data_IF_240262678757
#
_entry.id   IF_240262678757
#
_cell.length_a   1.000
_cell.length_b   1.000
_cell.length_c   1.000
_cell.angle_alpha   90.00
_cell.angle_beta   90.00
_cell.angle_gamma   90.00
#
_symmetry.space_group_name_H-M   'P 1'
#
loop_
_entity.id
_entity.type
_entity.pdbx_description
1 polymer ?
#
# COMPACT_ATOMS: atom_id res chain seq x y z
N UNK A 1 3.23 -10.64 18.16
CA UNK A 1 3.28 -9.85 16.94
C UNK A 1 4.07 -8.45 16.85
N UNK A 2 4.58 -8.49 15.79
CA UNK A 2 5.73 -7.59 16.08
C UNK A 2 4.89 -6.08 14.61
N UNK A 3 4.48 -5.30 15.01
CA UNK A 3 3.80 -4.45 13.80
C UNK A 3 5.22 -3.23 13.83
N UNK A 4 5.77 -2.65 12.60
CA UNK A 4 6.35 -2.08 12.06
C UNK A 4 5.56 -0.79 11.09
N UNK A 5 5.47 0.20 11.50
CA UNK A 5 4.81 1.19 10.76
C UNK A 5 6.10 2.02 9.83
N UNK A 6 6.35 2.32 8.61
CA UNK A 6 7.83 2.89 7.93
C UNK A 6 6.98 4.58 7.52
N UNK A 7 7.47 5.01 8.23
CA UNK A 7 7.26 6.73 7.76
C UNK A 7 8.27 7.00 6.18
N UNK A 8 7.64 8.09 5.54
CA UNK A 8 8.27 8.14 4.13
C UNK A 8 8.14 9.88 4.11
N UNK A 9 9.10 10.50 3.17
CA UNK A 9 9.07 11.66 3.05
C UNK A 9 7.82 12.06 2.05
N UNK A 10 7.44 13.30 2.19
CA UNK A 10 5.90 13.46 1.24
C UNK A 10 6.78 13.69 -0.26
N UNK A 11 6.07 14.02 -1.11
CA UNK A 11 6.13 13.97 -2.96
C UNK A 11 4.89 15.15 -3.18
N UNK A 12 5.43 15.82 -4.19
CA UNK A 12 4.35 16.65 -5.33
C UNK A 12 4.62 18.39 -4.66
N UNK A 13 6.08 18.09 -3.95
CA UNK A 13 6.10 19.59 -3.75
C UNK A 13 7.18 20.30 -4.83
N UNK A 14 7.45 19.65 -5.49
CA UNK A 14 8.30 20.61 -6.56
C UNK A 14 7.53 20.59 -7.80
N UNK A 15 7.69 21.56 -9.10
CA UNK A 15 7.64 22.08 -9.89
C UNK A 15 7.52 20.78 -10.69
N UNK A 16 8.87 19.80 -11.09
CA UNK A 16 8.48 18.66 -11.96
C UNK A 16 8.79 17.63 -10.72
N UNK A 17 7.83 16.77 -10.61
CA UNK A 17 7.30 15.46 -9.57
C UNK A 17 7.62 14.19 -10.80
N UNK A 18 7.97 14.30 -11.86
CA UNK A 18 8.56 12.86 -12.48
C UNK A 18 9.32 11.66 -11.61
N UNK A 19 8.90 10.81 -11.75
CA UNK A 19 9.88 9.82 -10.79
C UNK A 19 10.03 10.10 -9.35
N UNK A 20 8.49 10.53 -8.57
CA UNK A 20 8.61 11.03 -7.35
C UNK A 20 8.40 9.55 -6.75
N UNK A 21 8.41 8.35 -7.11
CA UNK A 21 7.76 7.04 -6.78
C UNK A 21 9.00 6.77 -6.55
N UNK A 22 10.31 6.57 -7.31
CA UNK A 22 11.05 5.73 -7.07
C UNK A 22 11.85 5.46 -5.87
N UNK A 23 12.12 6.69 -5.29
CA UNK A 23 12.82 6.08 -3.64
C UNK A 23 11.55 5.36 -2.59
N UNK A 24 10.12 5.07 -2.73
CA UNK A 24 9.59 4.64 -2.12
C UNK A 24 9.67 2.70 -2.87
N UNK A 25 9.43 2.94 -4.39
CA UNK A 25 9.22 1.96 -5.26
C UNK A 25 10.67 0.64 -4.71
N UNK A 26 12.04 1.92 -4.74
CA UNK A 26 13.09 0.89 -4.81
C UNK A 26 13.12 0.29 -3.47
N UNK A 27 12.35 1.25 -2.04
CA UNK A 27 12.84 0.52 -0.77
C UNK A 27 12.04 -0.64 -0.72
N UNK A 28 10.59 -1.12 -1.02
CA UNK A 28 9.94 -1.99 -1.65
C UNK A 28 10.92 -3.41 -1.69
N UNK A 29 11.36 -3.48 -3.43
CA UNK A 29 12.46 -3.61 -3.90
C UNK A 29 13.15 -4.54 -3.34
N UNK A 30 14.14 -3.40 -2.75
CA UNK A 30 15.11 -3.63 -1.68
C UNK A 30 14.28 -4.87 -0.38
N UNK A 31 13.34 -4.50 0.12
CA UNK A 31 12.69 -5.36 1.04
C UNK A 31 12.65 -6.80 0.72
N UNK A 32 12.24 -6.40 -0.68
CA UNK A 32 12.09 -7.76 -1.34
C UNK A 32 12.94 -8.66 -1.84
N UNK A 33 13.97 -7.78 -1.83
CA UNK A 33 15.53 -8.40 -2.57
C UNK A 33 16.30 -9.20 -1.05
N UNK A 34 16.39 -8.68 0.15
CA UNK A 34 16.70 -8.92 1.27
C UNK A 34 16.17 -10.63 1.43
N UNK A 35 14.33 -10.29 1.50
CA UNK A 35 13.90 -11.70 1.82
C UNK A 35 14.07 -13.05 1.01
N UNK A 36 14.44 -12.60 -0.43
CA UNK A 36 14.85 -13.62 -1.58
C UNK A 36 16.10 -14.18 -1.17
N UNK A 37 17.39 -13.03 -0.84
CA UNK A 37 18.65 -13.40 -0.53
C UNK A 37 18.53 -14.48 0.71
N UNK A 38 17.40 -14.30 1.72
CA UNK A 38 17.79 -15.27 3.13
C UNK A 38 17.10 -16.56 2.63
N UNK A 39 16.38 -16.30 1.89
CA UNK A 39 15.39 -17.56 1.15
C UNK A 39 16.01 -18.42 0.33
N UNK A 40 17.44 -18.10 -0.59
CA UNK A 40 17.87 -18.37 -1.67
C UNK A 40 19.10 -18.79 -0.37
N UNK A 41 19.64 -18.50 0.23
CA UNK A 41 20.76 -19.30 1.13
C UNK A 41 20.95 -20.50 1.63
N UNK A 42 21.68 -21.58 1.62
CA UNK A 42 22.35 -22.47 1.74
C UNK A 42 21.91 -22.83 3.54
N UNK A 43 22.73 -21.89 3.83
CA UNK A 43 22.77 -21.83 5.68
C UNK A 43 21.38 -20.88 6.06
N UNK A 44 20.13 -20.83 5.35
CA UNK A 44 19.38 -20.29 5.70
C UNK A 44 18.80 -20.24 7.55
N UNK A 45 18.62 -19.11 7.66
CA UNK A 45 17.66 -19.15 9.04
C UNK A 45 16.72 -20.14 9.23
N UNK A 46 16.84 -20.26 10.85
CA UNK A 46 15.20 -21.10 10.51
C UNK A 46 13.92 -19.90 10.42
N UNK A 47 13.74 -19.13 10.56
CA UNK A 47 13.27 -18.32 10.89
C UNK A 47 13.72 -16.80 9.85
N UNK A 48 13.56 -16.59 8.67
CA UNK A 48 13.59 -15.75 7.75
C UNK A 48 12.75 -14.31 8.60
N UNK A 49 13.29 -13.33 8.90
CA UNK A 49 13.21 -11.77 9.46
C UNK A 49 12.17 -11.04 8.06
N UNK A 50 10.87 -11.42 8.05
CA UNK A 50 10.34 -10.60 7.34
C UNK A 50 10.44 -8.94 7.56
N UNK A 51 10.51 -8.10 6.37
CA UNK A 51 10.81 -6.85 6.46
C UNK A 51 9.90 -6.69 5.04
N UNK A 52 9.08 -7.47 4.40
CA UNK A 52 8.50 -6.81 3.41
C UNK A 52 7.62 -5.94 3.60
N UNK A 53 7.12 -4.62 2.53
CA UNK A 53 6.05 -4.36 3.23
C UNK A 53 4.57 -5.07 2.71
N UNK A 54 3.80 -5.17 3.40
CA UNK A 54 2.92 -6.32 3.55
C UNK A 54 1.15 -4.84 2.77
N UNK A 55 1.43 -3.65 3.36
CA UNK A 55 0.20 -2.74 3.02
C UNK A 55 0.85 -1.60 3.18
N UNK A 56 0.62 -0.67 1.84
CA UNK A 56 0.82 0.94 1.89
C UNK A 56 0.06 1.17 1.99
N UNK A 57 -0.45 2.51 3.20
CA UNK A 57 -1.56 3.37 3.07
C UNK A 57 -1.32 4.79 2.33
N UNK A 58 -1.86 4.68 1.32
CA UNK A 58 -1.93 5.99 0.52
C UNK A 58 -3.12 7.16 0.67
N UNK A 59 -2.34 8.21 1.09
CA UNK A 59 -2.95 9.56 1.56
C UNK A 59 -3.36 10.55 0.31
N UNK A 60 -4.53 10.31 0.35
CA UNK A 60 -5.50 11.11 -0.82
C UNK A 60 -5.67 12.35 -0.06
N UNK A 61 -4.90 13.70 -0.27
CA UNK A 61 -5.63 15.09 -0.15
C UNK A 61 -6.76 15.23 -0.16
N UNK A 62 -7.76 16.16 0.92
CA UNK A 62 -8.89 16.53 1.40
C UNK A 62 -9.37 17.07 -0.11
N UNK A 63 -8.78 17.23 -1.11
CA UNK A 63 -9.52 18.85 -1.94
C UNK A 63 -11.18 18.98 -2.54
N UNK A 64 -11.77 17.79 -2.73
CA UNK A 64 -13.13 17.38 -2.34
C UNK A 64 -13.38 16.87 -3.90
N UNK A 65 -12.37 17.10 -4.60
CA UNK A 65 -12.43 16.86 -6.44
C UNK A 65 -12.31 15.68 -7.04
N UNK A 66 -11.30 15.14 -7.90
CA UNK A 66 -11.14 13.61 -8.46
C UNK A 66 -9.79 14.24 -7.87
N UNK A 67 -9.20 12.20 -8.28
CA UNK A 67 -7.89 12.30 -7.87
C UNK A 67 -6.97 13.44 -8.49
N UNK A 68 -5.93 13.75 -8.40
CA UNK A 68 -4.64 14.49 -8.98
C UNK A 68 -3.96 13.21 -9.96
N UNK A 69 -4.02 13.76 -11.28
CA UNK A 69 -2.60 13.02 -11.92
C UNK A 69 -1.65 12.47 -11.11
N UNK A 70 -0.72 13.03 -10.88
CA UNK A 70 0.24 12.19 -9.54
C UNK A 70 -0.21 11.48 -9.00
N UNK A 71 -1.42 11.92 -8.37
CA UNK A 71 -1.78 10.40 -7.71
C UNK A 71 -2.27 8.65 -7.94
N UNK A 72 -2.50 9.49 -9.27
CA UNK A 72 -3.45 8.09 -10.58
C UNK A 72 -2.11 7.79 -10.45
N UNK A 73 -0.87 8.15 -11.41
CA UNK A 73 0.36 7.26 -11.52
C UNK A 73 1.07 7.04 -10.14
N UNK A 74 1.48 7.76 -9.12
CA UNK A 74 1.74 7.04 -8.48
C UNK A 74 1.35 5.26 -7.89
N UNK A 75 0.04 5.20 -7.71
CA UNK A 75 -0.80 4.72 -7.02
C UNK A 75 -0.67 3.12 -8.04
N UNK A 76 -0.95 3.78 -9.49
CA UNK A 76 -0.87 2.53 -10.10
C UNK A 76 0.56 1.69 -10.92
N UNK A 77 1.52 2.58 -10.07
CA UNK A 77 2.75 1.51 -9.96
C UNK A 77 3.09 1.21 -8.57
N UNK A 78 2.46 1.95 -7.47
CA UNK A 78 2.04 1.01 -6.57
C UNK A 78 1.69 -0.29 -6.16
N UNK A 79 0.31 -0.38 -6.84
CA UNK A 79 -0.92 -1.33 -6.75
C UNK A 79 0.24 -2.88 -7.72
N UNK A 80 1.06 -2.36 -8.59
CA UNK A 80 1.64 -3.75 -8.95
C UNK A 80 2.62 -4.40 -8.14
N UNK A 81 3.32 -3.62 -7.10
CA UNK A 81 4.19 -4.50 -6.25
C UNK A 81 3.69 -4.82 -4.69
N UNK A 82 2.57 -3.65 -4.43
CA UNK A 82 2.13 -3.42 -2.61
C UNK A 82 0.78 -3.63 -2.97
N UNK A 83 -0.26 -4.01 -1.67
CA UNK A 83 -1.13 -4.02 -1.49
C UNK A 83 -1.33 -2.46 -1.32
N UNK A 84 -2.11 -1.64 -1.75
CA UNK A 84 -2.79 -0.20 -1.26
C UNK A 84 -3.84 -0.32 -0.70
N UNK A 85 -4.44 0.57 0.55
CA UNK A 85 -5.55 1.02 0.94
C UNK A 85 -5.54 2.42 1.16
N UNK A 86 -6.01 2.84 -0.05
CA UNK A 86 -6.60 4.05 -0.35
C UNK A 86 -6.75 5.08 1.09
N UNK A 87 -6.55 6.15 1.61
CA UNK A 87 -7.24 6.94 2.59
C UNK A 87 -7.22 8.27 2.67
N UNK A 88 -8.47 9.37 2.80
CA UNK A 88 -8.74 10.45 2.40
C UNK A 88 -7.76 11.46 3.82
N UNK A 89 -6.92 11.74 3.61
CA UNK A 89 -6.44 12.33 4.86
C UNK A 89 -7.36 14.01 5.44
N UNK A 90 -6.89 13.91 6.76
CA UNK A 90 -7.33 15.07 7.48
C UNK A 90 -9.04 14.96 6.74
N UNK A 91 -9.80 14.24 7.18
CA UNK A 91 -10.92 14.32 6.55
C UNK A 91 -12.08 15.12 7.38
N UNK A 92 -11.55 15.71 9.18
CA UNK A 92 -12.07 16.92 9.43
C UNK A 92 -12.18 18.10 8.65
N UNK A 93 -11.52 18.13 7.15
CA UNK A 93 -11.79 19.35 6.33
C UNK A 93 -12.80 19.33 5.53
N UNK A 94 -13.61 18.11 5.46
CA UNK A 94 -14.79 17.71 3.96
C UNK A 94 -15.78 17.82 5.61
N UNK A 95 -16.85 18.19 5.28
CA UNK A 95 -18.43 17.98 5.53
C UNK A 95 -18.62 16.45 5.15
N UNK A 96 -20.03 16.18 5.62
CA UNK A 96 -20.17 14.68 5.66
C UNK A 96 -20.93 14.13 3.88
N UNK A 97 -21.16 15.29 3.64
CA UNK A 97 -21.55 15.79 2.16
C UNK A 97 -20.46 15.60 0.85
N UNK A 98 -19.81 16.61 1.22
CA UNK A 98 -18.27 16.64 0.59
C UNK A 98 -17.42 15.49 0.31
N UNK A 99 -17.51 14.40 1.38
CA UNK A 99 -17.29 13.14 2.15
C UNK A 99 -17.64 12.05 0.73
N UNK A 100 -19.04 12.44 0.96
CA UNK A 100 -19.40 11.38 0.28
C UNK A 100 -19.43 11.17 -1.05
N UNK A 101 -19.68 12.78 -1.74
CA UNK A 101 -18.97 12.86 -2.96
C UNK A 101 -17.74 12.70 -3.27
N UNK A 102 -16.68 13.16 -2.61
CA UNK A 102 -15.46 12.92 -3.03
C UNK A 102 -15.12 11.51 -2.84
N UNK A 103 -15.50 10.23 -2.51
CA UNK A 103 -15.02 9.30 -2.15
C UNK A 103 -15.78 8.21 -3.54
N UNK A 104 -16.95 8.83 -4.20
CA UNK A 104 -17.38 8.47 -5.32
C UNK A 104 -16.12 8.70 -6.27
N UNK A 105 -15.83 10.22 -6.56
CA UNK A 105 -15.40 10.70 -7.54
C UNK A 105 -13.50 9.37 -7.41
N UNK A 106 -13.19 9.59 -6.50
CA UNK A 106 -11.87 8.87 -5.96
C UNK A 106 -12.24 6.92 -6.64
N UNK A 107 -13.41 6.75 -6.34
CA UNK A 107 -13.68 4.97 -6.53
C UNK A 107 -13.94 5.30 -8.19
N UNK A 108 -14.29 6.03 -8.76
CA UNK A 108 -14.85 6.17 -10.09
C UNK A 108 -13.30 6.22 -10.90
N UNK A 109 -12.33 7.34 -10.74
CA UNK A 109 -10.82 7.72 -10.57
C UNK A 109 -9.93 5.94 -10.46
N UNK A 110 -10.09 5.42 -9.76
CA UNK A 110 -9.43 4.27 -9.65
C UNK A 110 -10.13 3.38 -10.38
N UNK A 111 -10.97 2.82 -10.53
CA UNK A 111 -11.60 1.99 -11.93
C UNK A 111 -11.57 2.24 -12.93
N UNK A 112 -11.67 3.56 -13.33
CA UNK A 112 -11.03 4.06 -14.95
C UNK A 112 -9.94 4.11 -15.31
N UNK A 113 -8.80 4.02 -13.81
CA UNK A 113 -7.67 3.93 -14.48
C UNK A 113 -7.00 2.67 -14.04
N UNK A 114 -7.55 1.73 -13.85
CA UNK A 114 -7.30 0.17 -13.37
C UNK A 114 -6.48 0.03 -12.36
N UNK A 115 -6.65 1.22 -11.37
CA UNK A 115 -6.03 0.76 -10.17
C UNK A 115 -6.73 -0.42 -9.14
N UNK A 116 -5.97 -1.45 -8.87
CA UNK A 116 -6.80 -2.25 -8.30
C UNK A 116 -6.14 -2.03 -6.65
N UNK A 117 -7.56 -2.07 -5.65
CA UNK A 117 -6.57 -1.19 -4.42
C UNK A 117 -7.40 -2.65 -3.13
N UNK A 118 -6.47 -2.81 -2.13
CA UNK A 118 -6.72 -3.78 -1.32
C UNK A 118 -8.33 -3.48 -0.87
N UNK A 119 -9.13 -4.70 -0.31
CA UNK A 119 -9.22 -6.09 -0.80
C UNK A 119 -9.45 -6.10 -2.36
N UNK A 120 -8.49 -6.95 -3.22
CA UNK A 120 -9.08 -7.26 -4.61
C UNK A 120 -10.04 -8.48 -4.57
N UNK A 121 -10.81 -8.06 -5.42
CA UNK A 121 -11.77 -8.61 -6.34
C UNK A 121 -11.65 -10.23 -6.50
N UNK A 122 -10.24 -10.29 -6.97
CA UNK A 122 -9.79 -11.54 -7.92
C UNK A 122 -9.34 -12.53 -6.46
N UNK A 123 -9.34 -12.06 -5.70
CA UNK A 123 -8.47 -12.33 -4.58
C UNK A 123 -9.44 -13.00 -3.21
N UNK A 124 -11.15 -13.19 -3.02
CA UNK A 124 -11.74 -13.18 -2.92
C UNK A 124 -12.21 -14.96 -2.68
N UNK A 125 -11.43 -15.40 -1.28
CA UNK A 125 -11.07 -17.09 -1.26
C UNK A 125 -12.68 -18.00 -1.53
N UNK A 126 -13.77 -17.30 -0.67
CA UNK A 126 -15.07 -17.73 -1.05
C UNK A 126 -16.48 -16.74 -0.70
N UNK A 127 -17.77 -16.98 -0.40
CA UNK A 127 -18.20 -16.01 -0.49
C UNK A 127 -18.62 -15.50 0.78
N UNK A 128 -18.38 -15.67 1.75
CA UNK A 128 -18.41 -15.40 3.16
C UNK A 128 -17.25 -14.38 2.73
N UNK A 129 -15.99 -14.76 2.81
CA UNK A 129 -14.80 -13.73 2.27
C UNK A 129 -15.57 -12.65 1.42
N UNK A 130 -15.75 -12.74 0.51
CA UNK A 130 -16.08 -11.83 -0.32
C UNK A 130 -17.62 -10.55 0.07
N UNK A 131 -18.37 -11.08 0.72
CA UNK A 131 -19.48 -10.17 1.71
C UNK A 131 -18.78 -9.63 2.68
N UNK A 132 -17.53 -9.77 3.69
CA UNK A 132 -16.95 -9.14 4.44
C UNK A 132 -15.88 -8.16 3.41
N UNK A 133 -15.41 -8.73 2.49
CA UNK A 133 -14.72 -7.44 1.72
C UNK A 133 -15.55 -6.53 0.83
N UNK A 134 -16.61 -6.55 0.47
CA UNK A 134 -17.26 -5.82 0.14
C UNK A 134 -17.83 -4.20 1.03
N UNK A 135 -18.05 -5.29 2.38
CA UNK A 135 -18.11 -3.88 2.75
C UNK A 135 -17.21 -3.30 3.14
N UNK A 136 -16.10 -3.58 3.39
CA UNK A 136 -14.77 -2.79 2.94
C UNK A 136 -14.34 -2.10 1.97
N UNK A 137 -14.67 -2.62 0.88
CA UNK A 137 -14.55 -1.91 -0.61
C UNK A 137 -15.65 -0.83 -0.79
N UNK A 138 -16.79 -0.82 0.21
CA UNK A 138 -17.65 -0.13 -0.10
C UNK A 138 -17.39 1.39 0.57
N UNK A 139 -16.38 0.57 1.74
CA UNK A 139 -16.12 2.37 2.45
C UNK A 139 -14.53 2.67 2.34
N UNK A 140 -13.78 2.12 1.31
CA UNK A 140 -12.64 2.79 0.71
C UNK A 140 -13.10 3.66 -0.45
N UNK A 141 -11.95 4.53 -0.25
CA UNK A 141 -11.15 4.83 0.90
C UNK A 141 -11.79 5.44 2.00
N UNK A 142 -11.01 5.21 3.19
CA UNK A 142 -11.52 5.57 4.27
C UNK A 142 -11.17 7.11 4.58
N UNK A 143 -12.18 7.58 5.10
CA UNK A 143 -11.87 9.11 5.88
C UNK A 143 -11.71 9.35 7.06
N UNK A 144 -10.15 9.38 7.23
CA UNK A 144 -9.19 9.46 8.78
C UNK A 144 -9.11 10.64 9.21
N UNK A 145 -8.55 11.01 10.51
CA UNK A 145 -8.86 11.73 11.22
C UNK A 145 -7.46 11.55 12.30
N UNK A 146 -5.99 11.85 12.17
CA UNK A 146 -5.25 11.36 12.68
C UNK A 146 -5.15 12.57 14.06
N UNK A 147 -4.63 11.92 15.36
CA UNK A 147 -4.16 12.01 16.15
C UNK A 147 -3.41 11.84 16.85
N UNK A 148 -2.09 12.18 17.51
CA UNK A 148 -0.99 12.02 18.58
C UNK A 148 -1.79 12.28 19.82
N UNK A 149 -2.52 13.34 20.41
CA UNK A 149 -2.92 14.08 21.30
C UNK A 149 -4.09 13.15 22.73
N UNK A 150 -4.36 12.68 23.70
CA UNK A 150 -4.61 11.79 24.23
C UNK A 150 -6.00 13.18 25.14
N UNK A 151 -7.22 12.95 25.52
CA UNK A 151 -8.29 13.84 25.63
C UNK A 151 -8.79 12.76 27.14
N UNK A 152 -9.54 13.00 27.96
CA UNK A 152 -10.37 12.60 29.03
C UNK A 152 -11.77 13.11 28.88
N UNK A 153 -12.65 11.98 28.21
CA UNK A 153 -14.17 12.78 27.85
C UNK A 153 -14.48 11.70 28.56
N UNK A 154 -15.96 11.87 29.37
CA UNK A 154 -16.70 10.84 30.30
C UNK A 154 -15.80 10.31 31.44
N UNK A 155 -14.68 10.60 31.56
CA UNK A 155 -13.87 9.61 32.35
C UNK A 155 -13.16 8.44 31.88
N UNK A 156 -13.24 8.42 30.13
CA UNK A 156 -12.28 7.70 29.87
C UNK A 156 -11.80 8.56 28.53
N UNK A 157 -10.42 7.72 28.38
CA UNK A 157 -8.71 8.34 27.80
C UNK A 157 -8.99 7.79 26.34
N UNK A 158 -9.37 9.12 25.71
CA UNK A 158 -9.79 9.18 24.14
C UNK A 158 -8.66 9.72 23.00
N UNK A 159 -8.26 8.64 21.89
CA UNK A 159 -7.43 9.94 21.03
C UNK A 159 -8.63 10.95 20.61
N UNK A 160 -8.08 12.16 20.45
CA UNK A 160 -8.64 12.92 19.99
C UNK A 160 -7.77 14.33 19.10
N UNK A 161 -8.64 14.98 18.31
CA UNK A 161 -8.03 16.46 17.81
C UNK A 161 -9.13 17.69 18.10
N UNK A 162 -8.75 18.33 18.96
CA UNK A 162 -9.02 19.28 19.89
C UNK A 162 -9.05 20.49 18.27
N UNK A 163 -10.47 21.22 18.41
CA UNK A 163 -10.50 22.24 17.57
C UNK A 163 -10.83 23.49 17.87
N UNK A 164 -11.17 24.59 17.19
CA UNK A 164 -12.48 25.59 18.47
C UNK A 164 -13.79 25.10 18.32
N UNK A 165 -14.44 24.04 17.80
CA UNK A 165 -15.99 23.95 17.49
C UNK A 165 -16.02 22.68 18.66
N UNK A 166 -14.94 21.83 19.23
CA UNK A 166 -14.81 20.69 19.85
C UNK A 166 -13.75 19.86 19.65
N UNK A 167 -13.87 18.20 20.25
CA UNK A 167 -13.03 17.50 20.18
C UNK A 167 -13.67 15.91 19.12
N UNK A 168 -12.75 16.24 17.89
CA UNK A 168 -12.91 14.98 17.31
C UNK A 168 -12.49 13.88 17.71
N UNK A 169 -12.73 13.12 18.18
CA UNK A 169 -12.30 11.80 18.32
C UNK A 169 -12.39 10.75 17.83
N UNK A 170 -10.84 10.48 17.90
CA UNK A 170 -10.58 9.79 16.37
C UNK A 170 -11.08 8.27 16.00
N UNK A 171 -10.88 7.63 17.28
CA UNK A 171 -11.81 6.19 17.43
C UNK A 171 -13.21 6.07 17.58
N UNK A 172 -13.92 6.96 17.23
CA UNK A 172 -15.72 7.34 16.95
C UNK A 172 -16.11 7.08 15.47
N UNK A 173 -16.29 5.95 15.24
CA UNK A 173 -17.12 6.22 14.08
C UNK A 173 -17.91 7.26 13.70
N UNK A 174 -18.62 7.72 14.50
CA UNK A 174 -19.73 8.90 14.06
C UNK A 174 -19.26 9.95 13.58
N UNK A 175 -17.60 10.24 13.78
CA UNK A 175 -16.75 11.37 13.76
C UNK A 175 -15.98 11.37 12.51
N UNK A 176 -15.17 9.99 12.27
CA UNK A 176 -14.04 9.27 10.68
C UNK A 176 -14.16 7.98 11.03
N UNK A 177 -13.63 7.52 9.86
CA UNK A 177 -13.13 5.78 9.50
C UNK A 177 -12.35 5.25 9.95
N UNK A 178 -11.65 6.19 11.08
CA UNK A 178 -10.30 5.70 11.25
C UNK A 178 -10.15 4.08 12.22
N UNK A 179 -11.31 3.56 13.09
CA UNK A 179 -11.60 2.58 13.61
C UNK A 179 -11.76 1.50 12.49
N UNK A 180 -12.81 1.57 11.47
CA UNK A 180 -12.34 0.86 10.30
C UNK A 180 -11.38 0.55 9.80
N UNK A 181 -10.57 1.45 9.40
CA UNK A 181 -9.12 1.19 9.13
C UNK A 181 -8.08 0.50 9.95
N UNK A 182 -8.43 0.80 11.27
CA UNK A 182 -7.59 0.13 12.45
C UNK A 182 -7.89 -1.54 12.25
N UNK A 183 -9.41 -1.42 12.31
CA UNK A 183 -9.99 -2.78 12.13
C UNK A 183 -9.24 -3.60 11.24
N UNK A 184 -9.63 -3.32 10.17
CA UNK A 184 -8.93 -3.72 8.74
C UNK A 184 -7.74 -4.37 8.84
N UNK A 185 -6.63 -3.42 8.90
CA UNK A 185 -5.11 -3.59 9.36
C UNK A 185 -5.20 -4.53 10.06
N UNK A 186 -5.40 -4.47 11.60
CA UNK A 186 -5.11 -5.23 12.72
C UNK A 186 -5.44 -6.38 13.29
N UNK A 187 -6.78 -6.34 13.01
CA UNK A 187 -8.13 -7.80 13.67
C UNK A 187 -8.21 -8.57 12.62
N UNK A 188 -9.05 -8.15 11.38
CA UNK A 188 -9.32 -8.71 10.40
C UNK A 188 -8.55 -9.21 9.36
N UNK A 189 -7.80 -8.67 8.74
CA UNK A 189 -7.18 -8.85 7.44
C UNK A 189 -6.16 -8.82 7.01
N UNK A 190 -4.98 -8.58 8.34
CA UNK A 190 -3.62 -8.43 8.68
C UNK A 190 -3.02 -10.12 7.91
N UNK A 191 -3.50 -10.91 8.37
CA UNK A 191 -2.79 -12.38 7.45
C UNK A 191 -3.19 -12.77 6.12
N UNK A 192 -4.25 -12.25 6.02
CA UNK A 192 -4.54 -12.28 4.02
C UNK A 192 -4.09 -10.95 3.49
N UNK A 193 -3.51 -9.82 3.55
CA UNK A 193 -2.58 -8.94 3.45
C UNK A 193 -1.49 -9.52 3.55
N UNK A 194 -0.50 -9.93 4.38
CA UNK A 194 0.87 -10.69 4.21
C UNK A 194 0.58 -12.16 2.74
N UNK A 195 -0.94 -13.15 3.24
CA UNK A 195 -1.02 -13.93 2.33
C UNK A 195 -0.24 -13.66 0.99
N UNK A 196 -1.59 -12.30 0.26
CA UNK A 196 -1.39 -11.66 -0.69
C UNK A 196 0.49 -11.22 -1.40
N UNK A 197 1.02 -10.42 -0.67
CA UNK A 197 2.00 -9.97 -0.08
C UNK A 197 2.87 -11.20 -0.49
N UNK A 198 2.70 -12.10 -0.11
CA UNK A 198 3.79 -13.72 -0.11
C UNK A 198 3.76 -14.03 -1.23
N UNK A 199 2.56 -14.39 -1.90
CA UNK A 199 1.82 -15.11 -3.16
C UNK A 199 2.04 -14.48 -4.37
N UNK A 200 2.02 -13.13 -4.36
CA UNK A 200 1.29 -12.43 -5.29
C UNK A 200 2.96 -11.17 -5.70
N UNK A 201 2.71 -10.64 -5.17
CA UNK A 201 3.49 -9.59 -4.94
C UNK A 201 4.81 -10.06 -4.81
N UNK A 202 5.57 -10.77 -4.36
CA UNK A 202 6.96 -11.35 -3.33
C UNK A 202 6.91 -12.35 -4.49
N UNK A 203 6.44 -12.91 -4.95
CA UNK A 203 6.53 -14.60 -5.83
C UNK A 203 6.39 -13.41 -7.46
N UNK A 204 5.77 -12.12 -7.74
CA UNK A 204 5.72 -11.41 -9.15
C UNK A 204 7.08 -11.34 -9.42
N UNK A 205 7.86 -10.43 -8.11
CA UNK A 205 9.51 -10.04 -8.18
C UNK A 205 10.29 -11.16 -8.28
N UNK A 206 10.49 -12.15 -8.00
CA UNK A 206 11.08 -13.40 -7.71
C UNK A 206 11.11 -13.89 -9.04
N UNK A 207 10.04 -14.10 -10.00
CA UNK A 207 10.06 -14.17 -11.35
C UNK A 207 10.51 -13.83 -12.30
N UNK A 208 10.52 -12.25 -11.39
CA UNK A 208 11.08 -10.98 -12.13
C UNK A 208 12.98 -11.43 -12.18
N UNK A 209 13.05 -11.32 -10.90
CA UNK A 209 14.72 -11.49 -10.87
C UNK A 209 15.40 -12.67 -11.64
N UNK A 210 14.56 -13.99 -11.27
CA UNK A 210 15.18 -15.13 -12.21
C UNK A 210 15.47 -15.25 -13.47
N UNK A 211 14.01 -14.45 -14.29
CA UNK A 211 14.04 -14.55 -15.23
C UNK A 211 15.01 -12.81 -15.98
N UNK A 212 15.70 -12.22 -15.04
CA UNK A 212 16.98 -11.20 -15.34
C UNK A 212 18.34 -12.10 -15.15
N UNK A 213 18.27 -12.56 -14.09
CA UNK A 213 19.85 -13.79 -14.26
C UNK A 213 19.91 -14.47 -14.84
N UNK A 214 18.58 -15.28 -15.63
CA UNK A 214 18.81 -16.28 -16.93
C UNK A 214 19.35 -15.63 -18.02
N UNK A 215 18.66 -13.98 -18.36
CA UNK A 215 19.07 -13.50 -19.07
C UNK A 215 20.67 -12.94 -19.38
N UNK A 216 20.71 -12.61 -18.27
CA UNK A 216 22.81 -12.22 -18.07
C UNK A 216 23.09 -13.37 -18.10
N UNK A 217 23.18 -15.01 -17.91
CA UNK A 217 24.06 -16.05 -18.09
C UNK A 217 23.70 -16.15 -19.88
N UNK A 218 22.94 -16.08 -20.44
CA UNK A 218 22.82 -16.04 -22.26
C UNK A 218 23.33 -15.50 -23.02
N UNK A 219 24.00 -13.57 -22.29
CA UNK A 219 24.44 -13.12 -22.75
C UNK A 219 25.93 -13.38 -22.41
N UNK A 220 26.61 -14.13 -22.15
CA UNK A 220 27.44 -14.35 -22.08
C UNK A 220 28.43 -15.23 -22.44
N UNK A 221 28.00 -16.13 -23.76
CA UNK A 221 28.67 -17.46 -24.37
C UNK A 221 28.59 -16.26 -26.02
N UNK A 222 30.39 -15.49 -25.58
CA UNK A 222 30.90 -15.12 -26.63
C UNK A 222 31.16 -16.45 -27.44
N UNK A 223 30.64 -16.51 -28.47
CA UNK A 223 31.04 -17.50 -29.62
C UNK A 223 32.61 -17.87 -29.67
N UNK A 224 33.36 -17.91 -29.75
CA UNK A 224 35.04 -17.92 -30.41
C UNK A 224 35.07 -18.81 -31.54
N UNK A 225 35.10 -17.03 -32.47
CA UNK A 225 35.43 -17.79 -33.81
C UNK A 225 36.43 -18.87 -34.31
N UNK A 226 36.86 -19.98 -34.78
CA UNK A 226 37.64 -20.66 -34.89
C UNK A 226 38.93 -20.05 -35.64
N UNK A 227 40.22 -20.24 -34.89
CA UNK A 227 41.08 -19.22 -35.57
C UNK A 227 41.50 -20.36 -36.92
N UNK A 228 41.62 -19.80 -38.04
CA UNK A 228 42.05 -20.23 -39.23
C UNK A 228 43.53 -20.63 -39.06
N UNK A 229 44.38 -21.40 -39.46
CA UNK A 229 45.53 -21.93 -39.57
C UNK A 229 45.73 -21.51 -40.53
N UNK A 230 47.19 -20.84 -40.24
CA UNK A 230 47.84 -19.98 -41.13
C UNK A 230 49.00 -21.05 -41.74
N UNK A 231 49.31 -20.86 -42.88
CA UNK A 231 50.02 -21.91 -43.93
C UNK A 231 50.94 -22.81 -42.95
#
# INVERSE_FOLDING_TARGET
>A
MKLTVIDTPGFGDHINNENCWQPIMKFINDQYEKYLQEEVNINRKKRIPDTRVHCCLYFIPATGHSLRPLDIEFMKRLSKVVNIVPVIAKADTLTLEERVHFKQRITADLLSNGIDVYPQKEFDEDSEDRLVNEKFREMIPFAVVGSDHEYQVNGKRILGRKTKWGTIEVENTTHCEFAYLRDLLIRTHMQNIKDITSSIHFEAYRVKRLNEGSSAMANGVEEKEPEAPEM
#
